data_IF_876689433136
#
_entry.id   IF_876689433136
#
_cell.length_a   1.000
_cell.length_b   1.000
_cell.length_c   1.000
_cell.angle_alpha   90.00
_cell.angle_beta   90.00
_cell.angle_gamma   90.00
#
_symmetry.space_group_name_H-M   'P 1'
#
loop_
_entity.id
_entity.type
_entity.pdbx_description
1 polymer ?
#
# COMPACT_ATOMS: atom_id res chain seq x y z
N UNK A 1 2.91 17.12 -4.92
CA UNK A 1 2.29 18.16 -5.89
C UNK A 1 3.06 18.33 -7.00
N UNK A 2 2.41 17.45 -8.39
CA UNK A 2 3.01 17.97 -9.31
C UNK A 2 2.77 19.21 -9.73
N UNK A 3 4.37 20.12 -10.23
CA UNK A 3 4.41 21.34 -11.10
C UNK A 3 3.87 21.19 -12.25
N UNK A 4 3.20 22.30 -12.45
CA UNK A 4 2.45 22.87 -13.35
C UNK A 4 3.24 22.22 -14.99
N UNK A 5 3.19 21.21 -15.76
CA UNK A 5 3.71 21.27 -16.99
C UNK A 5 4.70 19.64 -16.60
N UNK A 6 4.06 18.96 -15.37
CA UNK A 6 4.92 17.58 -15.57
C UNK A 6 3.05 16.76 -15.89
N UNK A 7 3.67 15.95 -17.06
CA UNK A 7 2.36 14.70 -16.99
C UNK A 7 2.70 13.78 -15.80
N UNK A 8 1.68 13.34 -15.09
CA UNK A 8 1.63 12.19 -14.36
C UNK A 8 1.00 11.25 -14.67
N UNK A 9 1.21 10.13 -15.09
CA UNK A 9 0.83 8.66 -15.91
C UNK A 9 0.91 7.37 -14.21
N UNK A 10 -0.37 7.30 -14.05
CA UNK A 10 -0.68 6.33 -13.18
C UNK A 10 -0.95 5.17 -13.88
N UNK A 11 0.44 4.11 -13.76
CA UNK A 11 0.06 3.26 -14.21
C UNK A 11 -0.49 1.92 -13.34
N UNK A 12 -1.70 1.21 -13.73
CA UNK A 12 -2.37 0.65 -13.20
C UNK A 12 -2.40 -0.84 -14.14
N UNK A 13 -2.00 -1.69 -13.41
CA UNK A 13 -1.74 -3.23 -14.00
C UNK A 13 -2.97 -3.58 -13.48
N UNK A 14 -3.66 -3.59 -14.84
CA UNK A 14 -5.29 -4.61 -14.02
C UNK A 14 -5.51 -5.57 -15.28
N UNK A 15 -6.22 -6.77 -14.62
CA UNK A 15 -6.61 -8.21 -15.09
C UNK A 15 -8.07 -7.98 -14.96
N UNK A 16 -9.25 -8.59 -15.45
CA UNK A 16 -10.62 -8.28 -15.88
C UNK A 16 -10.31 -8.79 -14.34
N UNK A 17 -11.67 -8.08 -13.39
CA UNK A 17 -11.85 -8.70 -12.30
C UNK A 17 -12.68 -10.36 -12.27
N UNK A 18 -12.13 -11.18 -11.40
CA UNK A 18 -12.35 -12.40 -11.50
C UNK A 18 -13.87 -12.55 -11.27
N UNK A 19 -15.06 -12.84 -11.81
CA UNK A 19 -16.27 -12.90 -11.53
C UNK A 19 -16.50 -14.41 -10.48
N UNK A 20 -16.91 -14.00 -9.02
CA UNK A 20 -17.26 -14.65 -7.96
C UNK A 20 -16.10 -14.27 -6.44
N UNK A 21 -16.58 -14.38 -5.35
CA UNK A 21 -15.63 -14.85 -4.93
C UNK A 21 -15.03 -16.27 -4.25
N UNK A 22 -13.44 -16.10 -5.03
CA UNK A 22 -12.87 -16.99 -5.26
C UNK A 22 -12.19 -17.36 -4.05
N UNK A 23 -12.35 -18.78 -3.25
CA UNK A 23 -11.64 -18.76 -1.96
C UNK A 23 -10.36 -19.79 -2.53
N UNK A 24 -9.64 -18.95 -1.14
CA UNK A 24 -7.97 -19.65 -1.14
C UNK A 24 -7.72 -20.94 -1.41
N UNK A 25 -8.80 -22.02 -0.68
CA UNK A 25 -8.32 -23.41 -0.68
C UNK A 25 -8.98 -23.67 -1.93
N UNK A 26 -9.61 -22.92 -3.44
CA UNK A 26 -10.11 -23.49 -4.43
C UNK A 26 -8.72 -22.97 -5.70
N UNK A 27 -7.82 -22.46 -5.40
CA UNK A 27 -6.85 -21.41 -6.65
C UNK A 27 -5.80 -22.30 -6.42
N UNK A 28 -5.46 -23.26 -7.79
CA UNK A 28 -3.73 -23.64 -6.92
C UNK A 28 -2.55 -22.59 -6.68
N UNK A 29 -2.04 -23.78 -6.22
CA UNK A 29 -0.64 -22.87 -4.84
C UNK A 29 -1.23 -22.20 -3.82
N UNK A 30 -1.71 -21.05 -4.10
CA UNK A 30 -2.45 -20.53 -3.57
C UNK A 30 -2.99 -20.84 -2.22
N UNK A 31 -3.79 -22.08 -2.44
CA UNK A 31 -4.57 -23.10 -0.88
C UNK A 31 -3.45 -23.39 -0.28
N UNK A 32 -1.77 -23.82 -0.68
CA UNK A 32 -0.49 -23.83 0.23
C UNK A 32 -0.24 -22.21 1.08
N UNK A 33 -0.82 -21.62 0.58
CA UNK A 33 -0.56 -20.10 1.49
C UNK A 33 -1.78 -19.55 2.11
N UNK A 34 -2.78 -19.87 2.41
CA UNK A 34 -3.75 -19.32 3.38
C UNK A 34 -3.53 -18.18 4.85
N UNK A 35 -2.25 -18.28 4.86
CA UNK A 35 -1.75 -17.47 6.05
C UNK A 35 -1.30 -16.14 5.15
N UNK A 36 -0.97 -15.88 3.68
CA UNK A 36 -0.53 -14.87 3.17
C UNK A 36 -1.74 -14.31 2.96
N UNK A 37 -3.09 -14.63 2.64
CA UNK A 37 -4.50 -13.86 2.27
C UNK A 37 -5.11 -14.05 3.72
N UNK A 38 -4.57 -13.97 4.79
CA UNK A 38 -5.13 -13.66 6.47
C UNK A 38 -5.33 -11.76 6.18
N UNK A 39 -5.96 -10.79 7.38
CA UNK A 39 -5.56 -9.91 7.41
C UNK A 39 -4.84 -9.32 8.57
N UNK A 40 -4.12 -8.53 8.33
CA UNK A 40 -3.09 -7.88 8.99
C UNK A 40 -3.65 -7.79 10.44
N UNK A 41 -2.76 -8.63 11.74
CA UNK A 41 -3.14 -8.71 12.95
C UNK A 41 -2.46 -8.23 13.91
N UNK A 42 -2.30 -7.22 14.31
CA UNK A 42 -1.25 -6.82 14.87
C UNK A 42 -0.60 -5.46 14.55
N UNK A 43 1.03 -5.18 14.60
CA UNK A 43 2.00 -4.53 14.36
C UNK A 43 2.89 -5.69 13.40
N UNK A 44 3.06 -4.93 12.30
CA UNK A 44 3.76 -5.81 10.86
C UNK A 44 5.39 -6.36 12.08
N UNK A 45 6.09 -7.12 12.04
CA UNK A 45 8.01 -7.55 12.28
C UNK A 45 8.37 -6.31 12.40
N UNK A 46 8.94 -5.93 13.22
CA UNK A 46 10.49 -4.87 13.17
C UNK A 46 10.91 -5.28 11.41
N UNK A 47 11.77 -4.34 10.79
CA UNK A 47 11.93 -4.33 9.96
C UNK A 47 13.65 -3.83 10.02
N UNK A 48 14.73 -4.29 8.91
CA UNK A 48 15.86 -3.38 9.07
C UNK A 48 15.35 -1.90 8.60
N UNK A 49 14.37 -1.49 7.59
CA UNK A 49 14.73 -0.19 7.44
C UNK A 49 12.96 0.09 7.46
N UNK A 50 13.02 0.87 8.11
CA UNK A 50 11.58 1.38 9.02
C UNK A 50 11.47 2.23 7.76
N UNK A 51 10.20 2.79 8.08
CA UNK A 51 9.47 4.13 7.36
C UNK A 51 10.38 5.39 8.31
N UNK A 52 10.76 6.28 7.54
CA UNK A 52 11.13 7.73 8.21
C UNK A 52 10.43 8.68 7.65
N UNK A 53 10.63 9.73 8.61
CA UNK A 53 9.74 11.46 7.65
C UNK A 53 10.62 12.05 8.12
N UNK A 54 11.95 11.83 7.45
CA UNK A 54 12.73 13.40 7.36
C UNK A 54 12.12 14.82 6.86
N UNK A 55 12.54 15.66 7.94
CA UNK A 55 12.10 17.08 7.62
C UNK A 55 12.93 18.16 7.21
N UNK A 56 12.40 18.97 6.55
CA UNK A 56 13.75 20.47 6.33
C UNK A 56 14.39 20.74 7.58
N UNK A 57 15.54 21.05 7.89
CA UNK A 57 15.83 21.93 8.85
C UNK A 57 15.31 22.93 9.49
N UNK A 58 15.16 23.27 10.89
CA UNK A 58 14.23 23.97 11.73
C UNK A 58 12.82 23.96 11.59
N UNK A 59 12.36 23.03 10.74
CA UNK A 59 10.67 22.84 11.03
C UNK A 59 10.07 22.46 12.40
N UNK A 60 8.75 23.88 12.54
CA UNK A 60 8.55 23.33 13.77
C UNK A 60 7.41 22.40 13.98
N UNK A 61 6.61 21.51 14.74
CA UNK A 61 5.70 21.37 14.43
C UNK A 61 4.13 22.26 13.96
N UNK A 62 3.56 21.37 13.32
CA UNK A 62 2.25 22.06 12.98
C UNK A 62 1.30 21.13 13.37
N UNK A 63 -0.10 21.59 13.59
CA UNK A 63 -1.29 21.67 14.67
C UNK A 63 -2.42 22.37 13.64
N UNK A 64 -3.10 21.60 13.22
CA UNK A 64 -4.59 21.48 12.83
C UNK A 64 -5.67 21.78 13.08
N UNK A 65 -6.44 22.31 13.32
CA UNK A 65 -7.67 22.33 13.89
C UNK A 65 -8.50 20.84 13.28
N UNK A 66 -9.21 19.93 14.13
CA UNK A 66 -10.24 19.22 13.43
C UNK A 66 -11.48 19.56 12.25
N UNK A 67 -11.79 18.65 11.36
CA UNK A 67 -12.52 19.38 10.39
C UNK A 67 -14.18 19.28 11.22
N UNK A 68 -14.89 20.11 10.75
CA UNK A 68 -16.33 19.59 10.80
C UNK A 68 -17.06 18.48 10.52
N UNK A 69 -17.93 17.66 11.04
CA UNK A 69 -18.20 16.22 10.06
C UNK A 69 -19.51 15.91 10.88
N UNK A 70 -20.08 15.76 9.84
CA UNK A 70 -21.65 15.35 9.91
C UNK A 70 -22.18 13.87 11.27
N UNK A 71 -23.29 14.02 11.63
CA UNK A 71 -23.43 12.91 12.40
C UNK A 71 -23.16 11.36 12.33
N UNK A 72 -23.06 10.85 11.01
CA UNK A 72 -23.38 9.97 10.25
C UNK A 72 -21.57 9.32 10.38
N UNK A 73 -20.39 10.80 9.34
CA UNK A 73 -18.84 10.26 9.35
C UNK A 73 -18.61 10.38 11.18
N UNK A 74 -19.22 11.12 12.44
CA UNK A 74 -18.70 11.14 13.17
C UNK A 74 -18.86 9.58 14.11
N UNK A 75 -20.18 8.83 13.73
CA UNK A 75 -19.94 7.30 14.01
C UNK A 75 -19.05 6.86 13.50
N UNK A 76 -18.81 6.89 12.28
CA UNK A 76 -17.53 6.03 11.72
C UNK A 76 -16.40 6.48 12.43
N UNK A 77 -16.04 7.64 12.26
CA UNK A 77 -14.46 7.93 12.75
C UNK A 77 -14.33 6.92 13.87
N UNK A 78 -15.40 6.74 15.49
CA UNK A 78 -15.29 6.59 16.31
C UNK A 78 -15.68 4.90 16.10
N UNK A 79 -16.11 4.46 15.32
CA UNK A 79 -15.85 2.54 15.09
C UNK A 79 -14.63 2.72 13.92
N UNK A 80 -13.72 3.38 13.05
CA UNK A 80 -12.77 3.08 12.46
C UNK A 80 -11.62 3.44 13.33
N UNK A 81 -11.58 4.23 14.65
CA UNK A 81 -10.44 4.87 15.45
C UNK A 81 -10.42 2.99 16.26
N UNK A 82 -11.35 2.63 16.87
CA UNK A 82 -11.55 1.56 17.64
C UNK A 82 -10.86 0.31 17.20
N UNK A 83 -11.16 0.28 15.52
CA UNK A 83 -10.84 -1.08 14.60
C UNK A 83 -9.16 -0.84 14.90
N UNK A 84 -8.77 0.72 14.58
CA UNK A 84 -7.32 1.19 14.56
C UNK A 84 -6.64 0.88 15.90
N UNK A 85 -7.12 1.45 16.80
CA UNK A 85 -6.59 1.36 18.38
C UNK A 85 -6.43 -0.51 18.57
N UNK A 86 -7.37 -1.18 18.23
CA UNK A 86 -7.59 -2.39 18.52
C UNK A 86 -6.15 -3.68 17.65
N UNK A 87 -5.90 -2.90 16.71
CA UNK A 87 -5.09 -3.42 15.76
C UNK A 87 -3.57 -3.28 16.43
N UNK A 88 -3.79 -2.16 17.19
CA UNK A 88 -2.29 -1.29 17.12
C UNK A 88 -1.51 -0.85 16.25
N UNK A 89 -1.92 -0.34 15.33
CA UNK A 89 -1.45 0.82 14.38
C UNK A 89 -1.72 2.48 14.93
N UNK A 90 -2.32 2.30 15.59
CA UNK A 90 -2.41 4.03 16.24
C UNK A 90 -2.63 3.81 17.81
N UNK A 91 -1.65 4.65 18.78
CA UNK A 91 -1.62 4.82 20.11
C UNK A 91 -2.46 6.56 20.45
N UNK A 92 -2.46 6.77 21.77
CA UNK A 92 -2.93 8.25 22.26
C UNK A 92 -1.32 8.96 22.13
N UNK A 93 -1.98 9.76 21.71
CA UNK A 93 -0.71 10.84 21.57
C UNK A 93 -0.64 12.51 21.84
N UNK A 94 0.55 12.71 22.70
CA UNK A 94 0.59 14.32 23.35
C UNK A 94 1.61 14.63 22.39
N UNK A 95 1.78 14.47 21.46
CA UNK A 95 2.59 15.07 20.26
C UNK A 95 2.36 17.09 20.33
N UNK A 96 3.37 17.52 19.91
CA UNK A 96 3.26 19.06 19.07
C UNK A 96 2.23 19.15 17.61
N UNK A 97 2.62 17.79 17.17
CA UNK A 97 2.42 17.71 15.80
C UNK A 97 0.66 17.41 15.39
N UNK A 98 -0.29 17.94 14.72
CA UNK A 98 -1.42 17.10 14.49
C UNK A 98 -2.28 17.41 13.36
N UNK A 99 -2.31 16.36 12.78
CA UNK A 99 -2.59 16.75 11.30
C UNK A 99 -4.70 16.32 11.60
N UNK A 100 -5.31 17.15 10.56
CA UNK A 100 -6.82 16.83 10.75
C UNK A 100 -7.31 15.80 10.23
N UNK A 101 -8.22 14.92 10.60
CA UNK A 101 -9.35 13.64 9.70
C UNK A 101 -10.03 14.17 8.67
N UNK A 102 -10.11 13.40 7.60
CA UNK A 102 -11.29 13.52 6.64
C UNK A 102 -11.90 12.30 6.20
N UNK A 103 -12.90 12.40 5.47
CA UNK A 103 -13.68 10.99 4.85
C UNK A 103 -13.53 11.39 3.56
N UNK A 104 -12.86 10.28 2.69
CA UNK A 104 -13.48 9.80 1.32
C UNK A 104 -14.30 9.12 1.28
N UNK A 105 -15.27 9.10 0.47
CA UNK A 105 -16.17 8.21 -0.60
C UNK A 105 -15.47 7.25 -1.30
N UNK A 106 -16.02 6.16 -0.98
CA UNK A 106 -15.66 4.99 -1.72
C UNK A 106 -16.59 4.87 -2.49
N UNK A 107 -16.08 3.90 -3.99
CA UNK A 107 -16.98 3.84 -5.14
C UNK A 107 -18.23 3.25 -4.44
N UNK A 108 -18.25 2.08 -3.49
CA UNK A 108 -19.36 1.37 -3.07
C UNK A 108 -19.71 2.16 -2.22
N UNK A 109 -19.93 3.36 -1.59
CA UNK A 109 -20.36 4.32 -0.94
C UNK A 109 -19.64 4.42 0.77
N UNK A 110 -18.94 3.37 1.06
CA UNK A 110 -18.27 3.40 2.47
C UNK A 110 -17.31 4.02 2.56
N UNK A 111 -17.27 4.62 3.69
CA UNK A 111 -16.09 5.74 4.23
C UNK A 111 -14.81 5.51 4.29
N UNK A 112 -13.62 5.94 3.84
CA UNK A 112 -12.27 5.80 4.17
C UNK A 112 -11.90 6.61 5.32
N UNK A 113 -11.22 6.98 6.65
CA UNK A 113 -10.62 7.58 7.07
C UNK A 113 -9.26 8.16 6.82
N UNK A 114 -9.10 9.14 6.50
CA UNK A 114 -7.85 9.77 5.71
C UNK A 114 -7.07 11.08 6.59
N UNK A 115 -5.91 10.75 6.82
CA UNK A 115 -5.31 11.82 7.72
C UNK A 115 -4.68 13.07 6.54
N UNK A 116 -4.97 14.37 7.01
CA UNK A 116 -4.58 15.20 5.94
C UNK A 116 -3.13 15.63 6.09
N UNK A 117 -2.08 15.20 6.05
CA UNK A 117 -0.75 15.35 6.11
C UNK A 117 -0.53 16.24 4.60
N UNK A 118 -1.35 16.74 4.04
CA UNK A 118 -0.89 17.82 3.48
C UNK A 118 0.30 19.15 4.10
N UNK A 119 0.12 19.15 5.54
CA UNK A 119 0.71 20.03 6.06
C UNK A 119 2.42 19.49 6.43
N UNK A 120 2.32 18.13 6.90
CA UNK A 120 3.71 17.94 7.10
C UNK A 120 4.24 17.12 6.10
N UNK A 121 3.41 17.10 4.95
CA UNK A 121 4.24 16.74 3.16
C UNK A 121 5.09 17.71 2.82
N UNK A 122 4.51 18.65 2.95
CA UNK A 122 4.72 20.28 2.47
C UNK A 122 6.35 20.41 3.29
N UNK A 123 6.84 19.60 4.28
CA UNK A 123 7.73 20.14 5.30
C UNK A 123 8.45 19.09 5.23
N UNK A 124 8.10 17.85 4.99
CA UNK A 124 9.33 16.60 4.61
C UNK A 124 10.21 16.61 3.20
N UNK A 125 11.61 16.24 3.57
CA UNK A 125 12.60 15.88 2.76
C UNK A 125 11.46 14.56 1.55
N UNK A 126 11.16 15.49 0.37
CA UNK A 126 10.85 14.49 -0.57
C UNK A 126 12.20 13.29 -1.26
N UNK A 127 11.69 11.97 -1.02
CA UNK A 127 12.43 10.73 -1.37
C UNK A 127 12.14 10.78 -3.01
N UNK A 128 13.05 11.01 -3.65
CA UNK A 128 12.99 11.01 -5.58
C UNK A 128 13.82 9.36 -5.93
N UNK A 129 12.77 8.08 -5.17
CA UNK A 129 13.23 6.79 -5.67
C UNK A 129 13.00 6.45 -6.74
N UNK A 130 13.82 6.23 -7.46
CA UNK A 130 13.13 5.15 -8.80
C UNK A 130 11.95 4.57 -9.10
N UNK A 131 10.91 5.07 -10.23
CA UNK A 131 9.56 4.12 -9.84
C UNK A 131 10.02 3.42 -11.43
N UNK A 132 9.88 2.49 -11.93
CA UNK A 132 9.95 1.73 -12.95
C UNK A 132 9.21 2.70 -13.92
N UNK A 133 10.00 2.73 -15.61
CA UNK A 133 9.18 3.04 -16.16
C UNK A 133 7.72 2.38 -16.71
N UNK A 134 7.22 2.46 -17.46
CA UNK A 134 6.05 1.24 -17.96
C UNK A 134 6.59 0.70 -19.10
N UNK A 135 7.42 1.26 -20.43
CA UNK A 135 7.80 0.73 -21.39
C UNK A 135 9.15 -0.15 -20.68
N UNK A 136 9.72 0.19 -20.38
CA UNK A 136 10.94 -0.83 -19.35
C UNK A 136 9.86 -2.02 -18.33
N UNK A 137 8.36 -2.03 -17.94
CA UNK A 137 7.97 -3.18 -17.58
C UNK A 137 7.57 -3.61 -18.82
N UNK A 138 7.02 -3.10 -19.93
CA UNK A 138 6.23 -3.96 -21.04
C UNK A 138 6.92 -4.99 -21.44
N UNK A 139 8.34 -4.23 -21.66
CA UNK A 139 9.94 -5.46 -22.32
C UNK A 139 9.67 -5.88 -21.90
N UNK A 140 9.94 -6.12 -20.49
CA UNK A 140 9.92 -7.63 -19.60
C UNK A 140 8.85 -8.87 -20.06
N UNK A 141 7.62 -8.22 -20.21
CA UNK A 141 6.35 -8.81 -20.18
C UNK A 141 6.90 -9.74 -21.63
N UNK A 142 7.69 -9.21 -22.50
CA UNK A 142 7.48 -9.94 -24.13
C UNK A 142 8.04 -10.92 -24.21
N UNK A 143 6.87 -12.34 -24.60
CA UNK A 143 6.79 -14.11 -24.71
C UNK A 143 6.10 -14.68 -23.45
N UNK A 144 5.73 -13.77 -22.45
CA UNK A 144 4.97 -14.39 -21.30
C UNK A 144 3.78 -14.44 -21.70
N UNK A 145 3.09 -15.51 -21.32
CA UNK A 145 2.03 -16.33 -21.86
C UNK A 145 0.85 -16.60 -20.61
N UNK A 146 1.89 -16.66 -19.44
CA UNK A 146 0.65 -16.47 -18.12
C UNK A 146 0.76 -15.47 -16.97
N UNK A 147 0.07 -14.84 -16.50
CA UNK A 147 0.34 -13.68 -15.44
C UNK A 147 -0.45 -14.11 -13.97
N UNK A 148 0.07 -13.86 -13.38
CA UNK A 148 -0.34 -13.71 -11.74
C UNK A 148 -0.65 -11.94 -11.36
N UNK A 149 -1.33 -11.40 -10.69
CA UNK A 149 -1.13 -10.07 -10.03
C UNK A 149 -1.69 -10.48 -8.56
N UNK A 150 -1.09 -10.20 -7.90
CA UNK A 150 -1.13 -10.20 -6.39
C UNK A 150 -1.26 -8.50 -6.15
N UNK A 151 -2.17 -7.85 -5.01
CA UNK A 151 -2.03 -6.85 -4.48
C UNK A 151 -2.11 -7.02 -3.27
N UNK A 152 -1.17 -6.26 -2.40
CA UNK A 152 -0.72 -5.92 -0.97
C UNK A 152 -2.23 -5.23 0.01
N UNK A 153 -2.42 -6.58 0.92
CA UNK A 153 -3.41 -5.81 1.55
C UNK A 153 -2.99 -4.31 2.69
N UNK A 154 -3.55 -3.30 2.53
CA UNK A 154 -3.20 -2.30 3.04
C UNK A 154 -1.81 -1.87 2.99
N UNK A 155 -1.26 -1.97 2.10
CA UNK A 155 0.28 -2.28 2.25
C UNK A 155 0.88 -1.07 3.04
N UNK A 156 0.67 -0.17 2.70
CA UNK A 156 1.56 0.33 3.92
C UNK A 156 1.69 0.72 5.27
N UNK A 157 0.39 -0.03 5.82
CA UNK A 157 0.16 -0.26 7.25
C UNK A 157 1.07 -2.01 7.64
N UNK A 158 1.70 -2.46 6.47
CA UNK A 158 2.68 -3.27 6.61
C UNK A 158 3.92 -2.87 7.16
N UNK A 159 4.15 -1.40 7.31
CA UNK A 159 5.68 -1.25 7.56
C UNK A 159 5.65 -0.02 8.65
N UNK A 160 6.48 -1.14 9.98
CA UNK A 160 6.05 0.23 10.71
C UNK A 160 6.78 1.52 10.50
N UNK A 161 6.91 2.30 11.09
CA UNK A 161 7.28 3.94 11.61
C UNK A 161 8.42 3.72 12.52
N UNK A 162 9.56 4.33 12.33
CA UNK A 162 10.88 4.30 12.66
C UNK A 162 10.36 5.74 14.28
N UNK A 163 10.75 4.97 15.69
CA UNK A 163 10.14 5.44 16.56
C UNK A 163 10.02 6.79 17.09
N UNK A 164 11.36 7.29 16.58
CA UNK A 164 11.27 8.78 16.64
C UNK A 164 10.30 9.81 15.74
N UNK A 165 10.09 9.11 14.63
CA UNK A 165 9.00 9.85 13.63
C UNK A 165 7.77 9.73 13.74
N UNK A 166 7.20 8.80 14.62
CA UNK A 166 6.18 8.36 15.19
C UNK A 166 5.03 9.77 15.44
N UNK A 167 5.66 10.32 16.14
CA UNK A 167 5.17 11.62 17.18
C UNK A 167 4.59 12.59 15.56
N UNK A 168 5.37 12.70 14.42
CA UNK A 168 5.50 13.57 13.30
C UNK A 168 3.68 13.03 12.58
N UNK A 169 3.77 11.91 12.62
CA UNK A 169 2.05 11.58 12.47
C UNK A 169 1.03 11.23 13.15
N UNK A 170 1.06 12.41 13.88
CA UNK A 170 0.44 12.68 15.44
C UNK A 170 -1.09 12.83 14.36
N UNK A 171 -2.35 13.02 14.57
CA UNK A 171 -3.36 13.66 14.02
C UNK A 171 -4.81 13.61 14.95
N UNK A 172 -5.53 14.69 14.57
CA UNK A 172 -6.28 15.30 15.64
C UNK A 172 -8.16 14.86 15.31
N UNK A 173 -8.72 13.98 15.78
CA UNK A 173 -10.07 13.67 15.63
C UNK A 173 -10.97 14.20 16.92
N UNK A 174 -12.43 14.35 16.86
CA UNK A 174 -12.99 15.00 17.88
C UNK A 174 -13.16 13.97 19.44
N UNK A 175 -12.18 12.79 19.08
CA UNK A 175 -12.63 11.88 20.31
C UNK A 175 -11.05 11.97 21.29
N UNK A 176 -10.17 12.51 19.67
CA UNK A 176 -8.90 12.74 21.00
C UNK A 176 -8.00 12.46 20.18
N UNK A 177 -6.51 12.80 20.32
CA UNK A 177 -5.43 13.02 19.71
C UNK A 177 -4.85 11.31 19.57
N UNK A 178 -4.12 11.23 18.59
CA UNK A 178 -3.39 10.03 18.29
C UNK A 178 -2.54 10.24 17.38
N UNK A 179 -1.83 8.66 17.21
CA UNK A 179 -0.21 9.01 16.15
C UNK A 179 -0.48 7.56 15.57
N UNK A 180 -0.13 7.21 14.63
CA UNK A 180 0.28 6.12 13.54
C UNK A 180 1.80 5.31 13.96
N UNK A 181 1.57 4.25 14.51
CA UNK A 181 2.91 3.57 14.72
C UNK A 181 3.48 2.37 13.51
N UNK A 182 2.29 2.28 12.62
CA UNK A 182 2.84 1.76 10.94
C UNK A 182 2.21 3.01 9.71
N UNK A 183 2.86 2.44 9.00
CA UNK A 183 2.82 3.82 8.03
C UNK A 183 1.77 4.40 7.51
N UNK A 184 1.00 5.31 7.31
CA UNK A 184 -0.18 5.41 7.05
C UNK A 184 -0.70 5.95 5.75
N UNK A 185 -1.55 5.84 5.16
CA UNK A 185 -1.72 6.54 3.79
C UNK A 185 -1.38 7.97 3.71
N UNK A 186 -1.28 8.73 2.52
CA UNK A 186 -1.13 10.12 2.92
C UNK A 186 -0.04 10.68 2.86
N UNK A 187 0.87 10.07 3.58
CA UNK A 187 2.38 10.40 3.16
C UNK A 187 3.05 10.49 2.45
N UNK A 188 3.87 11.56 1.96
CA UNK A 188 4.36 11.91 0.56
C UNK A 188 5.52 10.73 0.22
N UNK A 189 6.42 9.97 0.98
CA UNK A 189 7.30 9.06 0.87
C UNK A 189 6.98 7.54 0.87
N UNK A 190 5.54 7.91 1.26
CA UNK A 190 5.03 6.58 1.50
C UNK A 190 4.86 5.26 0.17
N UNK A 191 4.94 5.75 -0.37
CA UNK A 191 5.02 5.04 -2.44
C UNK A 191 6.52 4.11 -2.47
N UNK A 192 7.66 5.77 -2.32
CA UNK A 192 8.88 5.16 -2.34
C UNK A 192 9.49 4.40 -1.87
N UNK A 193 8.74 3.85 -0.43
CA UNK A 193 9.34 3.83 1.45
C UNK A 193 8.73 1.97 0.86
N UNK A 194 7.38 1.87 0.28
CA UNK A 194 6.84 0.46 -0.10
C UNK A 194 7.81 -0.28 -1.29
N UNK A 195 8.22 0.91 -2.21
CA UNK A 195 8.83 0.08 -3.35
C UNK A 195 10.27 -0.49 -3.25
N UNK A 196 10.89 0.44 -2.16
CA UNK A 196 12.56 0.49 -1.61
C UNK A 196 12.15 -1.24 -1.01
N UNK A 197 11.39 -1.32 -0.05
CA UNK A 197 11.08 -2.48 0.28
C UNK A 197 10.89 -3.63 -0.20
N UNK A 198 9.77 -3.72 -1.52
CA UNK A 198 9.34 -4.73 -2.23
C UNK A 198 10.71 -4.60 -3.42
N UNK A 199 11.50 -3.86 -3.39
CA UNK A 199 12.71 -3.97 -4.32
C UNK A 199 13.66 -4.80 -3.72
N UNK A 200 14.14 -4.70 -2.63
CA UNK A 200 14.30 -5.43 -1.62
C UNK A 200 14.41 -6.44 -1.66
N UNK A 201 12.98 -7.17 -1.14
CA UNK A 201 12.57 -8.52 -0.79
C UNK A 201 12.82 -8.98 -1.87
N UNK A 202 12.20 -8.52 -3.26
CA UNK A 202 11.90 -9.69 -4.33
C UNK A 202 13.72 -9.35 -5.72
N UNK A 203 14.39 -9.12 -4.99
CA UNK A 203 15.46 -8.30 -5.80
C UNK A 203 16.23 -9.35 -6.69
N UNK A 204 16.30 -10.53 -6.42
CA UNK A 204 16.66 -11.58 -7.01
C UNK A 204 15.53 -12.31 -7.98
N UNK A 205 14.67 -11.83 -8.08
CA UNK A 205 13.37 -12.15 -9.22
C UNK A 205 12.81 -10.78 -9.66
N UNK A 206 13.54 -9.65 -9.80
CA UNK A 206 13.08 -8.98 -10.58
C UNK A 206 13.72 -8.74 -11.92
N UNK A 207 13.04 -8.36 -12.90
CA UNK A 207 13.17 -8.53 -14.47
C UNK A 207 13.80 -9.99 -14.97
N UNK A 208 13.12 -11.06 -13.78
CA UNK A 208 12.87 -12.39 -14.35
C UNK A 208 11.87 -12.45 -14.76
N UNK A 209 10.88 -12.53 -13.76
CA UNK A 209 9.69 -13.40 -13.85
C UNK A 209 8.46 -12.81 -12.73
N UNK A 210 9.46 -11.06 -12.12
CA UNK A 210 8.65 -10.51 -11.19
C UNK A 210 8.45 -8.77 -11.53
N UNK A 211 7.75 -8.23 -11.62
CA UNK A 211 7.41 -6.72 -11.57
C UNK A 211 6.68 -6.08 -10.32
N UNK A 212 7.25 -5.35 -9.69
CA UNK A 212 6.91 -4.64 -8.53
C UNK A 212 5.90 -3.52 -9.33
N UNK A 213 4.78 -2.81 -8.73
CA UNK A 213 4.40 -1.67 -9.20
C UNK A 213 3.44 -0.98 -7.42
N UNK A 214 4.09 -0.20 -7.27
CA UNK A 214 3.95 0.29 -5.83
C UNK A 214 3.40 -1.14 -4.95
N UNK A 215 1.67 -1.38 -4.35
CA UNK A 215 1.23 -2.15 -3.88
C UNK A 215 0.57 -3.82 -4.78
N UNK A 216 1.19 -3.24 -5.95
CA UNK A 216 1.14 -4.52 -6.86
C UNK A 216 2.16 -5.40 -7.48
N UNK A 217 2.33 -6.87 -7.25
CA UNK A 217 3.23 -7.62 -7.82
C UNK A 217 2.61 -8.22 -8.80
N UNK A 218 3.24 -7.90 -9.96
CA UNK A 218 2.88 -8.83 -11.36
C UNK A 218 3.89 -9.68 -11.65
N UNK A 219 3.13 -11.20 -11.32
CA UNK A 219 4.14 -12.59 -11.81
C UNK A 219 3.68 -13.05 -12.92
N UNK A 220 4.89 -13.14 -13.97
CA UNK A 220 4.45 -13.59 -15.09
C UNK A 220 5.41 -14.67 -15.81
N UNK A 221 5.35 -15.37 -16.69
CA UNK A 221 5.66 -16.81 -17.21
C UNK A 221 5.24 -17.50 -18.38
N UNK A 222 5.96 -18.01 -19.02
CA UNK A 222 6.43 -18.50 -20.71
C UNK A 222 5.17 -19.59 -20.70
N UNK A 223 5.25 -20.61 -19.84
CA UNK A 223 4.65 -21.65 -19.83
C UNK A 223 3.76 -22.05 -18.18
N UNK A 224 2.76 -22.73 -18.59
CA UNK A 224 2.20 -22.97 -17.06
C UNK A 224 3.07 -23.85 -15.74
N UNK A 225 3.96 -24.52 -16.13
CA UNK A 225 4.68 -25.41 -14.96
C UNK A 225 5.54 -24.22 -14.31
N UNK A 226 6.24 -23.09 -15.31
CA UNK A 226 7.08 -22.31 -14.92
C UNK A 226 6.11 -21.19 -13.97
N UNK A 227 4.98 -20.89 -14.49
CA UNK A 227 4.01 -19.85 -13.64
C UNK A 227 3.81 -20.36 -12.33
N UNK A 228 3.64 -21.76 -11.95
CA UNK A 228 3.16 -22.27 -10.82
C UNK A 228 4.39 -22.26 -9.75
N UNK A 229 5.52 -22.69 -10.63
CA UNK A 229 7.35 -22.91 -9.58
C UNK A 229 7.10 -20.88 -9.07
N UNK A 230 7.18 -20.51 -10.15
CA UNK A 230 7.41 -18.28 -9.89
C UNK A 230 5.95 -18.15 -8.32
N UNK A 231 4.79 -18.56 -8.94
CA UNK A 231 3.93 -18.00 -8.03
C UNK A 231 4.21 -18.81 -6.55
N UNK A 232 4.84 -19.69 -6.65
CA UNK A 232 5.46 -20.47 -5.10
C UNK A 232 6.02 -20.13 -4.21
N UNK A 233 7.14 -19.78 -5.47
CA UNK A 233 8.47 -19.06 -4.74
C UNK A 233 8.19 -17.31 -4.22
N UNK A 234 7.49 -16.57 -5.03
CA UNK A 234 6.75 -15.05 -5.08
C UNK A 234 5.56 -15.18 -3.42
N UNK A 235 4.64 -16.08 -3.17
CA UNK A 235 4.33 -16.39 -1.77
C UNK A 235 4.64 -17.11 -0.80
N UNK A 236 5.86 -18.21 -1.31
CA UNK A 236 6.71 -18.26 -0.05
C UNK A 236 7.29 -17.03 0.23
N UNK A 237 8.00 -16.09 -0.27
CA UNK A 237 8.87 -14.65 -0.14
C UNK A 237 8.06 -14.01 0.94
N UNK A 238 6.59 -13.60 0.25
CA UNK A 238 5.71 -13.08 1.10
C UNK A 238 5.16 -13.79 2.18
N UNK A 239 5.06 -15.00 2.49
CA UNK A 239 5.39 -15.46 4.00
C UNK A 239 6.22 -15.20 4.71
N UNK A 240 7.42 -15.72 4.35
CA UNK A 240 9.01 -15.25 4.79
C UNK A 240 8.69 -14.35 5.46
N UNK A 241 8.22 -12.84 4.93
CA UNK A 241 8.78 -11.16 5.15
C UNK A 241 7.61 -11.04 5.79
N UNK A 242 6.38 -12.00 6.05
CA UNK A 242 4.89 -11.57 6.99
C UNK A 242 4.65 -10.65 6.07
N UNK A 243 4.45 -10.59 4.72
CA UNK A 243 3.43 -9.48 4.17
C UNK A 243 2.40 -10.07 3.42
N UNK A 244 1.23 -9.42 3.75
CA UNK A 244 -0.18 -9.96 3.40
C UNK A 244 -1.00 -9.20 2.49
N UNK A 245 -1.43 -10.22 1.47
CA UNK A 245 -2.11 -9.93 0.06
C UNK A 245 -4.06 -10.17 0.30
N UNK A 246 -4.51 -9.50 -0.27
CA UNK A 246 -5.72 -8.93 -0.24
C UNK A 246 -6.55 -9.51 -1.86
N UNK A 247 -6.58 -10.74 -1.02
CA UNK A 247 -7.40 -11.99 -2.25
C UNK A 247 -8.40 -11.41 -2.99
N UNK A 248 -9.38 -10.41 -2.92
CA UNK A 248 -10.28 -10.17 -3.28
C UNK A 248 -10.13 -8.71 -4.40
N UNK A 249 -8.87 -9.17 -4.59
CA UNK A 249 -7.82 -7.42 -5.68
C UNK A 249 -6.62 -8.82 -6.26
N UNK A 250 -6.79 -10.05 -5.72
CA UNK A 250 -5.58 -10.74 -6.52
C UNK A 250 -6.08 -11.32 -7.92
N UNK A 251 -5.65 -11.55 -9.00
CA UNK A 251 -5.38 -12.50 -10.20
C UNK A 251 -4.91 -13.54 -10.43
N UNK A 252 -5.11 -15.01 -10.51
CA UNK A 252 -4.56 -16.09 -10.59
C UNK A 252 -4.45 -16.23 -12.02
N UNK A 253 -3.34 -17.09 -12.84
CA UNK A 253 -3.47 -18.05 -13.44
C UNK A 253 -3.99 -17.11 -14.95
N UNK A 254 -3.42 -15.78 -15.29
CA UNK A 254 -4.32 -15.44 -16.40
C UNK A 254 -3.88 -15.52 -17.37
N UNK A 255 -4.28 -15.55 -18.35
CA UNK A 255 -3.35 -15.69 -20.16
C UNK A 255 -3.30 -14.47 -20.94
N UNK A 256 -2.27 -14.25 -21.56
CA UNK A 256 -1.95 -12.71 -22.46
C UNK A 256 -3.50 -12.23 -23.13
N UNK A 257 -4.18 -12.68 -23.41
CA UNK A 257 -5.34 -12.17 -24.21
C UNK A 257 -6.09 -11.23 -22.89
N UNK A 258 -5.70 -11.29 -21.97
CA UNK A 258 -6.46 -10.64 -21.06
C UNK A 258 -5.69 -9.67 -19.61
N UNK A 259 -4.34 -9.63 -20.47
CA UNK A 259 -3.62 -8.61 -19.35
C UNK A 259 -4.18 -7.34 -20.56
N UNK A 260 -4.36 -6.36 -19.85
CA UNK A 260 -4.63 -5.16 -20.00
C UNK A 260 -4.09 -4.08 -18.91
N UNK A 261 -2.75 -3.73 -19.32
CA UNK A 261 -2.06 -2.62 -18.71
C UNK A 261 -2.79 -1.48 -18.79
N UNK A 262 -3.56 -0.74 -18.04
CA UNK A 262 -4.19 -0.16 -18.44
C UNK A 262 -4.10 1.33 -17.59
N UNK A 263 -3.56 2.19 -17.98
CA UNK A 263 -2.96 3.52 -17.79
C UNK A 263 -3.90 4.67 -17.32
N UNK A 264 -3.97 5.02 -16.29
CA UNK A 264 -5.38 5.83 -16.00
C UNK A 264 -4.68 7.04 -15.40
N UNK A 265 -5.14 7.77 -16.02
CA UNK A 265 -4.63 9.44 -15.73
C UNK A 265 -5.53 9.45 -14.30
N UNK A 266 -4.75 10.04 -12.84
CA UNK A 266 -5.15 9.91 -12.40
C UNK A 266 -5.31 11.52 -11.86
N UNK A 267 -6.26 12.67 -12.28
CA UNK A 267 -6.45 13.76 -11.49
C UNK A 267 -6.33 14.07 -10.63
N UNK A 268 -6.03 14.95 -10.24
CA UNK A 268 -5.81 14.96 -8.81
C UNK A 268 -6.77 15.47 -7.72
#
# INVERSE_FOLDING_TARGET
MIERGCEAYLATISLPEAVGEAKVRDIRVVREFPDVFQSLQGLPPSRSDPFTIELESGTAPISRAPYRMAPAEMAELKKQLEELLSKGFIRPSTSPWGAPVLFVKKKDGSFQLCVDYRGLNRVTVKNRYPLPRIDELLDQLRGATWFSKIDLASGYHQIPIEEVDIRKTAFRSRYGHYEFVVMPFGLTNAPAAFMRLMNSVFQEYLDEFVIIFIDDILVFSKSLEEHEVHLRVVLAKLREQKLFAKLSKCNFWQRDDRLLIVMKESAP
#
